data_IF_596779787035
#
_entry.id   IF_596779787035
#
_cell.length_a   1.000
_cell.length_b   1.000
_cell.length_c   1.000
_cell.angle_alpha   90.00
_cell.angle_beta   90.00
_cell.angle_gamma   90.00
#
_symmetry.space_group_name_H-M   'P 1'
#
loop_
_entity.id
_entity.type
_entity.pdbx_description
1 polymer ?
#
# COMPACT_ATOMS: atom_id res chain seq x y z
N UNK A 1 20.21 -3.02 -17.42
CA UNK A 1 20.25 -4.45 -16.55
C UNK A 1 21.03 -4.17 -15.49
N UNK A 2 20.45 -3.71 -14.64
CA UNK A 2 21.67 -3.53 -13.19
C UNK A 2 21.37 -4.97 -12.60
N UNK A 3 22.01 -5.18 -11.24
CA UNK A 3 22.13 -6.43 -10.59
C UNK A 3 21.92 -5.81 -9.34
N UNK A 4 20.83 -5.86 -8.41
CA UNK A 4 20.22 -5.46 -7.35
C UNK A 4 20.74 -6.75 -6.53
N UNK A 5 20.83 -6.34 -4.76
CA UNK A 5 20.51 -7.03 -3.87
C UNK A 5 18.80 -7.50 -3.47
N UNK A 6 18.37 -8.71 -3.49
CA UNK A 6 16.92 -9.32 -3.20
C UNK A 6 16.70 -8.92 -1.68
N UNK A 7 15.59 -8.18 -1.86
CA UNK A 7 15.10 -7.87 -0.20
C UNK A 7 15.12 -8.51 0.88
N UNK A 8 15.17 -9.97 0.42
CA UNK A 8 14.65 -11.34 1.75
C UNK A 8 16.45 -11.29 1.85
N UNK A 9 16.58 -12.41 0.55
CA UNK A 9 17.95 -12.91 1.04
C UNK A 9 19.21 -12.48 0.71
N UNK A 10 19.55 -11.08 0.82
CA UNK A 10 20.53 -10.74 0.24
C UNK A 10 21.15 -10.82 -1.45
N UNK A 11 20.76 -12.23 -1.84
CA UNK A 11 21.63 -12.30 -2.91
C UNK A 11 21.34 -11.69 -4.07
N UNK A 12 22.57 -11.05 -4.94
CA UNK A 12 22.88 -10.44 -6.32
C UNK A 12 21.46 -11.24 -7.19
N UNK A 13 21.11 -10.36 -7.78
CA UNK A 13 19.54 -10.93 -9.10
C UNK A 13 19.83 -9.66 -9.86
N UNK A 14 18.44 -10.26 -10.80
CA UNK A 14 18.52 -8.97 -12.17
C UNK A 14 17.56 -7.88 -11.39
N UNK A 15 17.45 -6.80 -11.93
CA UNK A 15 16.51 -5.72 -11.48
C UNK A 15 15.02 -6.01 -11.87
N UNK A 16 15.29 -7.07 -13.03
CA UNK A 16 13.68 -7.28 -13.68
C UNK A 16 13.59 -8.78 -13.47
N UNK A 17 13.89 -9.45 -12.62
CA UNK A 17 13.76 -10.94 -11.90
C UNK A 17 12.27 -10.63 -11.54
N UNK A 18 11.47 -11.68 -11.98
CA UNK A 18 9.84 -12.01 -11.42
C UNK A 18 10.01 -12.45 -9.93
N UNK A 19 11.44 -13.51 -9.71
CA UNK A 19 11.05 -14.47 -8.66
C UNK A 19 12.23 -14.22 -8.42
N UNK A 20 12.92 -14.34 -7.18
CA UNK A 20 14.65 -14.76 -6.25
C UNK A 20 15.06 -15.98 -6.59
N UNK A 21 15.65 -16.49 -7.46
CA UNK A 21 16.16 -18.01 -7.62
C UNK A 21 16.92 -18.41 -6.22
N UNK A 22 17.08 -17.72 -5.42
CA UNK A 22 17.60 -18.58 -4.11
C UNK A 22 17.08 -18.33 -2.73
N UNK A 23 15.84 -17.77 -2.70
CA UNK A 23 14.50 -17.61 -1.30
C UNK A 23 12.63 -17.69 -1.85
N UNK A 24 13.07 -17.92 -3.93
CA UNK A 24 11.63 -17.87 -4.21
C UNK A 24 10.41 -16.62 -3.62
N UNK A 25 11.55 -15.47 -3.02
CA UNK A 25 10.23 -14.14 -3.16
C UNK A 25 10.13 -13.44 -4.22
N UNK A 26 8.72 -12.87 -4.79
CA UNK A 26 8.06 -12.70 -5.62
C UNK A 26 8.78 -11.60 -6.14
N UNK A 27 8.95 -10.70 -6.74
CA UNK A 27 9.30 -9.29 -7.33
C UNK A 27 10.58 -8.84 -6.36
N UNK A 28 11.59 -9.24 -6.24
CA UNK A 28 12.33 -8.85 -5.32
C UNK A 28 12.90 -7.66 -5.03
N UNK A 29 13.03 -7.02 -6.71
CA UNK A 29 13.22 -5.60 -7.12
C UNK A 29 12.62 -4.32 -7.56
N UNK A 30 10.93 -5.32 -7.46
CA UNK A 30 9.96 -4.30 -8.23
C UNK A 30 9.69 -3.05 -7.33
N UNK A 31 9.50 -1.94 -8.05
CA UNK A 31 8.24 -1.27 -7.28
C UNK A 31 6.81 -1.56 -7.34
N UNK A 32 5.98 -2.22 -6.18
CA UNK A 32 4.40 -1.64 -6.66
C UNK A 32 3.92 -0.71 -5.84
N UNK A 33 2.77 -0.81 -6.30
CA UNK A 33 1.43 0.40 -5.51
C UNK A 33 0.44 -0.68 -5.11
N UNK A 34 0.04 -0.07 -4.31
CA UNK A 34 -1.50 -0.20 -3.84
C UNK A 34 -2.84 0.77 -4.16
N UNK A 35 -3.66 0.45 -4.82
CA UNK A 35 -4.38 1.33 -4.94
C UNK A 35 -5.88 1.26 -4.20
N UNK A 36 -6.05 2.03 -3.54
CA UNK A 36 -7.06 2.36 -2.73
C UNK A 36 -8.31 3.36 -3.22
N UNK A 37 -9.58 2.58 -3.80
CA UNK A 37 -10.56 3.26 -4.24
C UNK A 37 -11.77 3.30 -3.46
N UNK A 38 -12.36 4.36 -2.99
CA UNK A 38 -13.46 4.71 -2.51
C UNK A 38 -14.60 4.67 -3.30
N UNK A 39 -15.72 3.71 -3.73
CA UNK A 39 -16.79 3.54 -4.76
C UNK A 39 -17.45 4.38 -4.63
N UNK A 40 -17.98 4.46 -3.48
CA UNK A 40 -19.67 4.93 -2.62
C UNK A 40 -19.40 6.36 -2.21
N UNK A 41 -20.73 6.76 -2.47
CA UNK A 41 -21.37 7.91 -1.88
C UNK A 41 -22.44 7.52 -0.92
N UNK A 42 -22.51 6.78 -0.26
CA UNK A 42 -23.60 6.28 0.49
C UNK A 42 -22.96 6.17 1.85
N UNK A 43 -23.06 7.09 2.83
CA UNK A 43 -22.50 7.09 4.20
C UNK A 43 -21.64 8.08 4.46
N UNK A 44 -21.85 9.39 4.31
CA UNK A 44 -21.89 10.46 5.09
C UNK A 44 -19.83 10.86 4.25
N UNK A 45 -19.63 11.97 4.87
CA UNK A 45 -18.53 12.82 4.44
C UNK A 45 -17.14 12.19 5.51
N UNK A 46 -17.28 11.01 5.37
CA UNK A 46 -16.56 10.57 6.50
C UNK A 46 -14.97 10.43 6.67
N UNK A 47 -13.99 11.37 6.99
CA UNK A 47 -13.07 11.36 6.77
C UNK A 47 -12.08 10.33 7.15
N UNK A 48 -11.52 9.66 5.89
CA UNK A 48 -10.56 8.19 6.07
C UNK A 48 -9.51 8.20 6.04
N UNK A 49 -8.28 7.90 6.90
CA UNK A 49 -7.14 7.83 6.80
C UNK A 49 -6.15 6.65 6.84
N UNK A 50 -5.53 6.72 5.47
CA UNK A 50 -5.33 5.36 5.19
C UNK A 50 -4.06 5.59 5.51
N UNK A 51 -3.41 4.44 6.62
CA UNK A 51 -1.90 4.00 7.06
C UNK A 51 -1.61 2.56 6.08
N UNK A 52 -0.08 2.40 5.96
CA UNK A 52 0.27 1.12 5.29
C UNK A 52 1.87 1.61 5.61
N UNK A 53 1.98 0.38 6.81
CA UNK A 53 2.79 -0.36 7.85
C UNK A 53 2.80 0.84 8.57
N UNK A 54 2.16 1.19 9.31
CA UNK A 54 1.59 2.43 10.43
C UNK A 54 2.09 4.07 10.34
N UNK A 55 2.23 3.92 8.39
CA UNK A 55 2.14 5.51 8.09
C UNK A 55 0.99 6.09 7.01
N UNK A 56 0.96 7.37 7.66
CA UNK A 56 -0.09 7.91 7.21
C UNK A 56 0.35 8.16 5.48
N UNK A 57 -0.68 7.81 4.73
CA UNK A 57 -0.70 8.13 3.06
C UNK A 57 -1.14 9.22 2.53
N UNK A 58 -2.32 8.97 3.49
CA UNK A 58 -3.69 10.58 2.93
C UNK A 58 -4.96 10.30 3.25
N UNK A 59 -6.03 11.19 2.92
CA UNK A 59 -7.28 10.78 3.12
C UNK A 59 -7.92 10.19 1.79
N UNK A 60 -8.91 9.11 2.05
CA UNK A 60 -9.73 8.75 1.03
C UNK A 60 -11.47 9.79 1.26
N UNK A 61 -11.46 10.60 0.72
CA UNK A 61 -12.82 11.61 0.01
C UNK A 61 -13.82 10.59 -0.33
N UNK A 62 -14.73 11.65 -0.10
CA UNK A 62 -15.72 10.47 -1.30
C UNK A 62 -15.35 10.36 -3.13
N UNK A 63 -15.51 9.42 -3.60
CA UNK A 63 -14.47 9.23 -5.00
C UNK A 63 -13.64 8.81 -4.83
N UNK A 64 -12.75 9.58 -3.90
CA UNK A 64 -11.16 9.17 -3.86
C UNK A 64 -10.43 8.40 -4.15
N UNK A 65 -9.54 8.43 -4.76
CA UNK A 65 -8.21 7.30 -4.65
C UNK A 65 -7.36 7.35 -4.54
N UNK A 66 -6.17 6.49 -3.68
CA UNK A 66 -4.85 6.68 -3.17
C UNK A 66 -4.28 5.93 -3.27
N UNK A 67 -2.77 6.84 -4.36
CA UNK A 67 -2.16 5.54 -4.96
C UNK A 67 -1.19 5.40 -3.62
N UNK A 68 -0.60 4.25 -3.30
CA UNK A 68 0.66 4.04 -2.06
C UNK A 68 1.82 3.36 -2.95
N UNK A 69 2.70 3.75 -3.08
CA UNK A 69 3.94 3.30 -4.10
C UNK A 69 4.19 2.10 -2.43
N UNK A 70 4.59 1.28 -2.73
CA UNK A 70 4.91 0.10 -1.81
C UNK A 70 5.71 -0.80 -2.35
N UNK A 71 7.19 -1.65 -1.64
CA UNK A 71 7.58 -2.66 -1.97
C UNK A 71 6.66 -3.83 -2.28
N UNK A 72 6.72 -4.36 -3.00
CA UNK A 72 6.34 -5.74 -3.42
C UNK A 72 6.31 -6.97 -2.00
N UNK A 73 5.72 -7.61 -1.56
CA UNK A 73 5.33 -8.02 -0.16
C UNK A 73 4.12 -7.83 0.58
N UNK A 74 4.15 -8.02 1.78
CA UNK A 74 3.54 -8.06 2.64
C UNK A 74 3.03 -6.94 3.19
N UNK A 75 2.25 -6.39 3.39
CA UNK A 75 1.63 -4.65 3.92
C UNK A 75 0.95 -4.68 4.88
N UNK A 76 0.41 -4.12 5.86
CA UNK A 76 -0.56 -3.78 7.17
C UNK A 76 -1.18 -2.90 6.41
N UNK A 77 -2.51 -2.70 5.68
CA UNK A 77 -3.12 -1.93 5.33
C UNK A 77 -4.03 -1.30 6.59
N UNK A 78 -4.57 -0.27 7.22
CA UNK A 78 -5.37 0.43 8.02
C UNK A 78 -5.74 1.27 7.88
N UNK A 79 -6.62 0.95 7.42
CA UNK A 79 -8.59 2.18 7.01
C UNK A 79 -8.90 2.88 8.66
N UNK A 80 -8.25 3.99 8.56
CA UNK A 80 -8.70 4.74 10.24
C UNK A 80 -10.08 5.31 9.70
N UNK A 81 -11.36 5.44 9.86
CA UNK A 81 -12.44 6.50 9.85
C UNK A 81 -12.48 6.94 11.08
N UNK A 82 -12.07 8.68 10.87
CA UNK A 82 -12.86 9.36 12.19
C UNK A 82 -14.39 9.65 11.90
N UNK A 83 -14.25 9.12 12.45
CA UNK A 83 -16.06 9.03 13.43
C UNK A 83 -16.31 10.42 13.73
N UNK A 84 -16.66 11.49 12.81
CA UNK A 84 -17.24 12.79 12.95
C UNK A 84 -18.04 12.49 14.19
N UNK A 85 -18.27 13.63 15.65
CA UNK A 85 -19.43 12.80 16.55
C UNK A 85 -20.56 13.60 15.45
N UNK A 86 -21.20 12.59 15.08
CA UNK A 86 -22.25 13.18 14.62
C UNK A 86 -23.16 13.83 15.99
N UNK A 87 -23.52 14.99 16.02
CA UNK A 87 -24.19 15.69 16.81
C UNK A 87 -25.86 15.32 17.30
N UNK A 88 -25.60 14.25 18.30
CA UNK A 88 -27.18 13.67 18.77
C UNK A 88 -27.28 14.81 19.92
N UNK A 89 -28.26 15.64 19.24
CA UNK A 89 -29.13 16.57 19.98
C UNK A 89 -30.52 15.35 20.14
#
# INVERSE_FOLDING_TARGET
MALINCRECGSQISDSATACPRCGVAAPGGSCALVLTRPSLVGGAVRTEVHVDGRPYGNLSARGRVVVPVTPGSHHVEVRTRESPVLRQ
#
